data_IF_845362868378
#
_entry.id   IF_845362868378
#
_cell.length_a   1.000
_cell.length_b   1.000
_cell.length_c   1.000
_cell.angle_alpha   90.00
_cell.angle_beta   90.00
_cell.angle_gamma   90.00
#
_symmetry.space_group_name_H-M   'P 1'
#
loop_
_entity.id
_entity.type
_entity.pdbx_description
1 polymer ?
#
# COMPACT_ATOMS: atom_id res chain seq x y z
N UNK A 1 15.28 0.84 -19.40
CA UNK A 1 14.36 1.79 -17.97
C UNK A 1 12.94 2.30 -19.06
N UNK A 2 11.74 1.64 -17.98
CA UNK A 2 10.25 2.28 -18.94
C UNK A 2 9.98 3.59 -18.15
N UNK A 3 10.37 4.61 -18.64
CA UNK A 3 9.97 6.32 -18.32
C UNK A 3 8.64 6.01 -18.66
N UNK A 4 7.93 5.65 -17.71
CA UNK A 4 6.10 6.02 -17.70
C UNK A 4 6.26 7.60 -18.18
N UNK A 5 5.44 7.73 -19.14
CA UNK A 5 5.49 9.24 -19.09
C UNK A 5 4.50 10.38 -18.61
N UNK A 6 4.85 10.62 -17.48
CA UNK A 6 3.37 11.46 -16.70
C UNK A 6 3.37 12.42 -17.11
N UNK A 7 1.88 12.71 -17.71
CA UNK A 7 1.32 13.46 -18.08
C UNK A 7 0.99 14.62 -17.33
N UNK A 8 1.74 15.86 -17.63
CA UNK A 8 1.44 17.02 -17.08
C UNK A 8 0.29 18.09 -17.48
N UNK A 9 -0.41 18.78 -16.22
CA UNK A 9 -1.08 19.41 -17.17
C UNK A 9 -0.44 20.90 -16.32
N UNK A 10 -0.49 22.07 -17.22
CA UNK A 10 0.25 23.35 -17.02
C UNK A 10 -1.22 24.07 -15.85
N UNK A 11 -0.36 24.42 -14.83
CA UNK A 11 -1.33 24.88 -14.24
C UNK A 11 -0.97 26.08 -13.73
N UNK A 12 -1.37 27.68 -13.55
CA UNK A 12 -0.83 28.91 -12.89
C UNK A 12 -1.20 29.31 -11.65
N UNK A 13 -0.31 29.10 -10.64
CA UNK A 13 -0.59 30.09 -9.02
C UNK A 13 0.13 31.32 -9.22
N UNK A 14 -0.72 31.84 -8.27
CA UNK A 14 -0.32 33.24 -7.37
C UNK A 14 0.32 32.96 -6.33
N UNK A 15 1.79 33.40 -6.13
CA UNK A 15 2.25 32.54 -5.06
C UNK A 15 3.15 34.47 -4.62
N UNK A 16 3.02 34.58 -3.50
CA UNK A 16 3.82 35.89 -3.25
C UNK A 16 5.30 35.90 -3.44
N UNK A 17 5.96 37.65 -3.68
CA UNK A 17 7.33 36.99 -4.55
C UNK A 17 8.10 36.60 -3.55
N UNK A 18 8.50 37.68 -1.93
CA UNK A 18 9.06 36.60 -0.78
C UNK A 18 8.88 34.75 -0.56
N UNK A 19 8.05 34.51 -1.22
CA UNK A 19 7.76 32.87 -0.96
C UNK A 19 8.45 32.04 -2.31
N UNK A 20 8.55 32.68 -3.40
CA UNK A 20 9.11 32.47 -4.47
C UNK A 20 10.27 32.68 -4.50
N UNK A 21 11.14 33.28 -3.71
CA UNK A 21 12.49 33.45 -3.85
C UNK A 21 12.96 32.43 -3.06
N UNK A 22 12.13 32.37 -1.58
CA UNK A 22 12.86 31.07 -0.58
C UNK A 22 12.47 29.77 -1.54
N UNK A 23 11.52 29.62 -2.42
CA UNK A 23 11.25 28.29 -2.74
C UNK A 23 13.00 27.93 -3.75
N UNK A 24 13.19 28.98 -4.52
CA UNK A 24 14.26 29.04 -5.65
C UNK A 24 15.60 28.42 -4.71
N UNK A 25 15.57 29.07 -3.67
CA UNK A 25 16.69 28.61 -2.99
C UNK A 25 16.92 27.55 -2.47
N UNK A 26 15.96 27.17 -1.60
CA UNK A 26 15.21 25.83 -1.54
C UNK A 26 15.92 24.64 -2.76
N UNK A 27 14.88 24.94 -3.67
CA UNK A 27 15.46 24.12 -5.10
C UNK A 27 16.59 23.99 -5.77
N UNK A 28 17.55 25.39 -5.55
CA UNK A 28 18.89 25.51 -5.96
C UNK A 28 19.56 24.39 -4.97
N UNK A 29 19.43 24.28 -3.32
CA UNK A 29 20.33 23.78 -2.83
C UNK A 29 19.76 22.80 -2.87
N UNK A 30 18.64 21.54 -3.50
CA UNK A 30 18.61 20.13 -3.68
C UNK A 30 18.92 20.03 -4.76
N UNK A 31 19.42 20.74 -5.84
CA UNK A 31 19.71 20.57 -7.09
C UNK A 31 18.40 20.22 -8.33
N UNK A 32 17.30 20.62 -7.90
CA UNK A 32 15.98 20.69 -8.61
C UNK A 32 15.46 21.59 -9.33
N UNK A 33 15.09 21.23 -10.24
CA UNK A 33 13.76 22.77 -10.78
C UNK A 33 12.55 23.29 -9.85
N UNK A 34 12.21 24.40 -9.74
CA UNK A 34 11.31 24.85 -8.96
C UNK A 34 10.07 23.80 -8.88
N UNK A 35 9.73 23.62 -10.01
CA UNK A 35 8.77 22.80 -10.38
C UNK A 35 8.77 21.30 -10.16
N UNK A 36 9.85 20.68 -9.82
CA UNK A 36 10.05 19.68 -9.69
C UNK A 36 10.06 19.70 -8.12
N UNK A 37 10.08 20.80 -7.20
CA UNK A 37 10.14 21.03 -5.93
C UNK A 37 8.97 21.15 -5.00
N UNK A 38 8.26 22.11 -6.37
CA UNK A 38 6.74 22.24 -5.71
C UNK A 38 5.63 20.97 -5.67
N UNK A 39 5.87 20.29 -6.84
CA UNK A 39 5.57 19.01 -7.16
C UNK A 39 5.81 17.99 -6.20
N UNK A 40 6.61 17.91 -5.30
CA UNK A 40 7.19 17.34 -4.37
C UNK A 40 6.86 17.34 -3.32
N UNK A 41 6.31 18.81 -3.31
CA UNK A 41 6.33 19.00 -1.47
C UNK A 41 4.62 18.81 -1.89
N UNK A 42 3.16 19.48 -2.37
CA UNK A 42 2.36 18.69 -2.92
C UNK A 42 2.19 17.95 -2.85
N UNK A 43 2.48 16.46 -3.51
CA UNK A 43 2.61 15.55 -3.26
C UNK A 43 3.16 14.84 -1.98
N UNK A 44 4.04 15.69 -1.33
CA UNK A 44 4.06 15.27 0.19
C UNK A 44 2.63 15.43 0.97
N UNK A 45 2.30 16.59 0.60
CA UNK A 45 1.36 17.21 1.56
C UNK A 45 -0.05 16.56 1.41
N UNK A 46 0.15 15.84 0.05
CA UNK A 46 -1.74 14.97 -0.59
C UNK A 46 -1.45 13.50 0.22
N UNK A 47 -0.39 13.19 -0.25
CA UNK A 47 -0.13 12.08 0.49
C UNK A 47 0.11 11.70 2.05
N UNK A 48 0.33 12.56 2.56
CA UNK A 48 0.65 12.63 4.09
C UNK A 48 -0.83 12.90 4.82
N UNK A 49 -1.91 11.80 4.74
CA UNK A 49 -2.75 11.45 6.04
C UNK A 49 -2.79 10.04 6.24
N UNK A 50 -2.22 9.70 6.73
CA UNK A 50 -2.54 8.02 7.14
C UNK A 50 -3.71 8.16 8.32
N UNK A 51 -4.68 7.01 7.31
CA UNK A 51 -6.52 7.15 7.53
C UNK A 51 -6.22 7.07 9.35
N UNK A 52 -7.37 7.32 9.48
CA UNK A 52 -7.19 7.32 10.99
C UNK A 52 -6.87 5.94 11.69
N UNK A 53 -7.26 5.13 10.98
CA UNK A 53 -6.90 3.58 11.33
C UNK A 53 -5.59 3.31 11.42
N UNK A 54 -4.91 3.49 10.23
CA UNK A 54 -3.13 3.31 10.44
C UNK A 54 -2.76 4.29 11.54
N UNK A 55 -2.80 5.51 11.59
CA UNK A 55 -2.10 6.36 12.78
C UNK A 55 -3.21 5.35 14.28
N UNK A 56 -4.23 4.89 14.35
CA UNK A 56 -4.56 4.21 15.49
C UNK A 56 -3.50 2.92 16.22
N UNK A 57 -3.51 1.84 14.73
CA UNK A 57 -3.18 1.09 14.79
C UNK A 57 -1.06 1.36 15.72
N UNK A 58 -0.31 2.40 14.60
CA UNK A 58 0.93 2.58 14.75
C UNK A 58 1.20 3.14 16.17
N UNK A 59 -0.19 3.81 16.84
CA UNK A 59 0.17 4.32 18.37
C UNK A 59 0.05 2.73 18.85
N UNK A 60 -0.83 1.87 18.80
CA UNK A 60 -1.43 1.25 19.74
C UNK A 60 0.13 -0.11 19.70
N UNK A 61 0.76 -0.69 18.57
CA UNK A 61 1.88 -0.87 18.34
C UNK A 61 2.68 -0.32 19.26
N UNK A 62 2.82 0.96 19.08
CA UNK A 62 4.18 1.54 19.68
C UNK A 62 3.60 1.49 21.43
N UNK A 63 2.40 1.24 22.18
CA UNK A 63 2.31 1.20 23.51
C UNK A 63 1.77 -0.20 24.47
N UNK A 64 2.05 -1.44 23.28
CA UNK A 64 0.99 -2.22 23.23
C UNK A 64 2.53 -3.26 23.87
N UNK A 65 1.95 -4.13 25.23
CA UNK A 65 2.88 -5.11 25.52
C UNK A 65 2.94 -6.56 25.17
N UNK A 66 1.69 -6.67 23.90
CA UNK A 66 1.10 -7.67 23.52
C UNK A 66 2.28 -7.85 22.02
N UNK A 67 3.23 -7.27 21.45
CA UNK A 67 4.01 -7.30 20.25
C UNK A 67 4.77 -8.82 20.06
N UNK A 68 4.64 -9.69 19.20
CA UNK A 68 5.15 -11.07 19.12
C UNK A 68 6.89 -10.90 18.38
N UNK A 69 7.89 -10.83 19.27
CA UNK A 69 8.40 -11.18 18.81
C UNK A 69 9.19 -11.85 17.43
N UNK A 70 9.22 -10.97 16.11
CA UNK A 70 9.31 -11.52 15.09
C UNK A 70 11.10 -12.39 15.32
N UNK A 71 11.18 -13.39 14.86
CA UNK A 71 12.76 -14.34 14.37
C UNK A 71 12.52 -14.45 13.75
N UNK A 72 13.67 -13.91 13.15
CA UNK A 72 13.95 -13.61 11.10
C UNK A 72 14.52 -14.89 11.18
N UNK A 73 15.35 -15.63 11.94
CA UNK A 73 15.73 -17.03 11.47
C UNK A 73 14.66 -18.33 11.02
N UNK A 74 13.32 -18.09 11.75
CA UNK A 74 12.00 -18.44 11.07
C UNK A 74 11.21 -17.72 10.17
N UNK A 75 11.83 -16.58 9.43
CA UNK A 75 11.09 -16.13 8.74
C UNK A 75 10.07 -17.01 7.91
N UNK A 76 10.23 -18.14 7.36
CA UNK A 76 9.13 -18.62 6.27
C UNK A 76 8.11 -19.19 7.17
N UNK A 77 8.51 -19.79 8.51
CA UNK A 77 6.84 -20.21 9.31
C UNK A 77 6.07 -19.21 9.21
N UNK A 78 6.54 -17.97 9.51
CA UNK A 78 5.52 -16.58 9.60
C UNK A 78 5.07 -16.52 8.31
N UNK A 79 5.44 -16.41 7.66
CA UNK A 79 5.42 -16.16 6.30
C UNK A 79 3.61 -17.24 5.40
N UNK A 80 3.96 -18.34 6.27
CA UNK A 80 3.33 -19.88 6.21
C UNK A 80 1.93 -19.72 7.07
N UNK A 81 2.42 -19.08 8.15
CA UNK A 81 1.34 -18.91 9.24
C UNK A 81 0.47 -17.69 8.70
N UNK A 82 0.92 -16.53 8.31
CA UNK A 82 0.09 -15.24 8.03
C UNK A 82 -0.78 -15.72 6.41
N UNK A 83 0.08 -16.95 5.33
CA UNK A 83 -0.94 -16.95 4.49
C UNK A 83 -1.98 -18.37 4.79
N UNK A 84 -2.39 -18.58 6.07
CA UNK A 84 -3.30 -20.16 6.21
C UNK A 84 -4.07 -19.58 7.04
N UNK A 85 -4.65 -18.52 7.65
CA UNK A 85 -5.34 -17.51 8.03
C UNK A 85 -6.36 -17.40 7.13
N UNK A 86 -6.59 -17.42 5.52
CA UNK A 86 -7.13 -17.26 4.27
C UNK A 86 -8.05 -18.39 4.27
N UNK A 87 -8.23 -19.90 4.73
CA UNK A 87 -8.97 -20.82 4.61
C UNK A 87 -9.48 -21.33 6.01
N UNK A 88 -10.79 -20.99 5.85
CA UNK A 88 -11.84 -21.70 7.24
C UNK A 88 -13.47 -21.93 6.21
N UNK A 89 -13.44 -22.89 5.57
CA UNK A 89 -14.80 -23.75 6.14
C UNK A 89 -15.93 -23.18 5.14
N UNK A 90 -16.48 -23.06 3.72
CA UNK A 90 -16.90 -23.77 3.37
C UNK A 90 -17.29 -25.27 2.97
N UNK A 91 -17.88 -25.62 4.04
CA UNK A 91 -18.70 -27.46 4.00
C UNK A 91 -19.78 -27.37 4.66
N UNK A 92 -20.74 -27.21 3.39
CA UNK A 92 -21.94 -27.46 3.51
C UNK A 92 -22.08 -27.75 2.07
N UNK A 93 -22.38 -28.86 1.45
CA UNK A 93 -22.55 -30.14 0.24
C UNK A 93 -23.18 -31.06 0.65
N UNK A 94 -23.96 -31.83 1.12
CA UNK A 94 -24.41 -33.37 1.18
C UNK A 94 -24.63 -33.97 -0.27
N UNK A 95 -24.65 -35.28 -0.14
CA UNK A 95 -24.19 -35.80 -1.72
C UNK A 95 -25.13 -35.84 -2.44
N UNK A 96 -24.92 -35.73 -3.82
CA UNK A 96 -25.68 -36.09 -4.38
C UNK A 96 -25.66 -37.72 -5.17
N UNK A 97 -26.74 -38.26 -5.22
CA UNK A 97 -26.56 -39.51 -5.22
C UNK A 97 -26.28 -40.37 -6.94
N UNK A 98 -25.80 -41.40 -6.71
CA UNK A 98 -25.09 -42.26 -7.74
C UNK A 98 -26.31 -42.30 -8.83
N UNK A 99 -25.46 -41.94 -9.94
CA UNK A 99 -26.56 -42.49 -11.28
C UNK A 99 -25.63 -43.91 -11.79
N UNK A 100 -25.97 -44.83 -12.14
CA UNK A 100 -25.86 -46.13 -11.90
C UNK A 100 -26.32 -46.52 -13.99
N UNK A 101 -25.74 -46.72 -14.74
CA UNK A 101 -26.31 -46.98 -15.92
C UNK A 101 -24.71 -47.61 -16.93
N UNK A 102 -24.27 -48.44 -16.15
CA UNK A 102 -23.39 -49.38 -16.63
C UNK A 102 -24.06 -50.29 -17.93
N UNK A 103 -23.63 -50.58 -18.69
CA UNK A 103 -23.59 -51.03 -20.69
C UNK A 103 -24.33 -52.78 -19.96
N UNK A 104 -25.15 -52.36 -21.55
CA UNK A 104 -25.75 -54.05 -21.93
C UNK A 104 -25.92 -55.24 -21.73
N UNK A 105 -27.16 -55.88 -22.14
CA UNK A 105 -27.25 -56.90 -23.31
C UNK A 105 -28.06 -57.00 -23.45
N UNK A 106 -28.63 -58.35 -24.91
CA UNK A 106 -29.50 -58.56 -25.45
C UNK A 106 -30.43 -58.41 -26.65
#
# INVERSE_FOLDING_TARGET
>A
MNTASVTRKQTSFRLSENLLERLQIEAKKHNRSLNNLVESVLLAFVSEKPNKTTLAAMKEAETSDNLETLDLSNFRNFVDSSSSDGQLSRTHGMPCGKRHTTDMVG
#
